data_IF_920842745633
#
_entry.id   IF_920842745633
#
_cell.length_a   1.000
_cell.length_b   1.000
_cell.length_c   1.000
_cell.angle_alpha   90.00
_cell.angle_beta   90.00
_cell.angle_gamma   90.00
#
_symmetry.space_group_name_H-M   'P 1'
#
loop_
_entity.id
_entity.type
_entity.pdbx_description
1 polymer ?
#
# COMPACT_ATOMS: atom_id res chain seq x y z
N UNK A 1 4.78 -19.85 -0.39
CA UNK A 1 5.55 -19.04 -0.09
C UNK A 1 6.91 -19.56 -0.34
N UNK A 2 7.57 -19.40 -1.09
CA UNK A 2 9.28 -19.95 -1.19
C UNK A 2 9.51 -19.69 0.14
N UNK A 3 10.03 -20.74 1.30
CA UNK A 3 11.15 -20.30 2.39
C UNK A 3 12.28 -20.44 2.08
N UNK A 4 13.19 -19.55 2.48
CA UNK A 4 14.50 -18.94 2.72
C UNK A 4 15.08 -19.11 3.55
N UNK A 5 16.22 -19.71 3.76
CA UNK A 5 16.79 -19.78 5.53
C UNK A 5 18.16 -18.85 5.46
N UNK A 6 18.15 -18.36 6.00
CA UNK A 6 19.51 -16.90 5.91
C UNK A 6 19.87 -17.28 7.22
N UNK A 7 21.60 -17.28 7.14
CA UNK A 7 21.92 -16.65 8.41
C UNK A 7 22.59 -15.38 8.90
N UNK A 8 22.19 -15.06 10.06
CA UNK A 8 22.64 -13.71 10.71
C UNK A 8 23.68 -14.07 11.37
N UNK A 9 24.99 -13.89 10.81
CA UNK A 9 26.60 -13.72 10.87
C UNK A 9 27.06 -13.61 12.30
N UNK A 10 26.03 -12.56 12.79
CA UNK A 10 26.57 -11.95 14.04
C UNK A 10 26.22 -12.57 15.26
N UNK A 11 24.82 -12.97 15.09
CA UNK A 11 24.45 -14.11 15.72
C UNK A 11 24.99 -15.37 16.09
N UNK A 12 25.18 -15.97 14.58
CA UNK A 12 25.99 -17.22 14.39
C UNK A 12 27.58 -17.02 15.26
N UNK A 13 27.84 -18.16 16.64
CA UNK A 13 28.43 -18.27 16.89
C UNK A 13 28.70 -19.48 17.29
N UNK A 14 30.28 -19.90 16.45
CA UNK A 14 30.63 -21.60 15.71
C UNK A 14 30.74 -21.99 17.15
N UNK A 15 31.46 -21.47 18.07
CA UNK A 15 32.02 -21.92 19.31
C UNK A 15 31.36 -23.11 20.48
N UNK A 16 30.22 -22.62 19.94
CA UNK A 16 29.25 -22.48 21.10
C UNK A 16 28.44 -23.55 20.68
N UNK A 17 28.07 -24.00 19.37
CA UNK A 17 26.80 -24.61 19.08
C UNK A 17 27.48 -26.03 18.40
N UNK A 18 28.30 -26.39 18.52
CA UNK A 18 29.07 -27.48 17.78
C UNK A 18 28.63 -27.67 15.95
N UNK A 19 27.99 -26.66 15.98
CA UNK A 19 27.55 -27.06 14.09
C UNK A 19 26.18 -27.86 14.57
N UNK A 20 25.43 -27.84 14.91
CA UNK A 20 24.46 -28.91 15.22
C UNK A 20 23.17 -28.63 13.96
N UNK A 21 23.12 -27.29 13.59
CA UNK A 21 22.42 -27.11 12.56
C UNK A 21 22.52 -27.81 11.16
N UNK A 22 23.89 -27.95 10.72
CA UNK A 22 24.60 -29.11 10.24
C UNK A 22 24.33 -31.06 10.60
N UNK A 23 24.36 -31.09 11.72
CA UNK A 23 24.22 -32.30 11.89
C UNK A 23 22.51 -32.46 12.12
N UNK A 24 21.71 -31.73 12.42
CA UNK A 24 20.16 -32.03 12.40
C UNK A 24 19.57 -31.98 10.90
N UNK A 25 20.46 -31.33 9.86
CA UNK A 25 19.69 -31.20 8.32
C UNK A 25 19.59 -32.80 7.91
N UNK A 26 18.03 -32.76 7.65
CA UNK A 26 17.86 -34.04 6.88
C UNK A 26 18.09 -34.69 5.74
N UNK A 27 18.80 -34.35 5.23
CA UNK A 27 20.01 -34.30 3.50
C UNK A 27 21.22 -34.63 4.27
N UNK A 28 21.57 -33.78 5.26
CA UNK A 28 22.79 -34.71 6.07
C UNK A 28 22.61 -35.97 6.23
N UNK A 29 21.72 -36.33 7.62
CA UNK A 29 21.70 -37.12 8.06
C UNK A 29 20.98 -38.70 6.89
N UNK A 30 20.27 -38.36 6.09
CA UNK A 30 20.29 -38.99 5.15
C UNK A 30 21.55 -39.55 4.04
N UNK A 31 22.70 -38.36 4.08
CA UNK A 31 23.67 -38.69 3.00
C UNK A 31 24.82 -39.70 4.01
N UNK A 32 24.62 -39.77 5.33
CA UNK A 32 25.09 -40.09 6.62
C UNK A 32 25.21 -42.25 6.54
N UNK A 33 24.02 -42.16 6.36
CA UNK A 33 23.18 -43.15 6.18
C UNK A 33 22.91 -44.08 4.51
N UNK A 34 23.76 -43.52 3.78
CA UNK A 34 23.56 -43.72 2.27
C UNK A 34 24.97 -44.48 2.49
N UNK A 35 25.15 -46.27 1.68
CA UNK A 35 26.16 -46.55 1.49
C UNK A 35 27.30 -46.40 0.89
N UNK A 36 28.72 -46.92 1.22
CA UNK A 36 29.80 -45.83 0.95
C UNK A 36 29.54 -45.97 -1.03
N UNK A 37 29.09 -47.11 -1.31
CA UNK A 37 29.06 -46.89 -3.26
C UNK A 37 27.87 -46.12 -4.13
N UNK A 38 26.78 -45.53 -2.76
CA UNK A 38 25.80 -44.91 -3.55
C UNK A 38 26.23 -43.53 -3.94
N UNK A 39 25.98 -42.92 -4.46
CA UNK A 39 26.15 -41.33 -4.69
C UNK A 39 25.41 -39.92 -3.59
N UNK A 40 26.17 -39.25 -2.97
CA UNK A 40 25.91 -38.32 -1.70
C UNK A 40 25.37 -37.26 -2.58
N UNK A 41 24.17 -36.45 -1.89
CA UNK A 41 24.24 -35.45 -2.34
C UNK A 41 24.65 -34.48 -2.15
N UNK A 42 24.45 -33.38 -2.81
CA UNK A 42 25.63 -32.12 -2.03
C UNK A 42 24.77 -31.69 -0.40
N UNK A 43 25.72 -31.58 0.59
CA UNK A 43 24.45 -30.95 1.85
C UNK A 43 24.49 -29.22 1.46
N UNK A 44 22.86 -28.96 1.97
CA UNK A 44 22.42 -27.97 2.00
C UNK A 44 22.91 -27.06 2.83
N UNK A 45 23.48 -27.30 3.98
CA UNK A 45 23.95 -26.73 4.94
C UNK A 45 25.50 -26.96 5.58
N UNK A 46 26.48 -25.85 5.25
CA UNK A 46 27.95 -26.56 4.98
C UNK A 46 28.63 -25.05 5.97
N UNK A 47 30.16 -25.57 6.01
CA UNK A 47 31.09 -24.45 6.93
C UNK A 47 31.40 -24.66 5.42
N UNK A 48 31.73 -22.89 5.40
CA UNK A 48 32.43 -21.58 4.20
C UNK A 48 34.13 -22.14 5.26
N UNK A 49 35.20 -23.06 5.14
CA UNK A 49 36.19 -23.34 5.42
C UNK A 49 37.37 -21.22 5.64
N UNK A 50 36.84 -20.56 4.35
CA UNK A 50 37.84 -19.70 4.16
C UNK A 50 36.94 -18.43 5.03
N UNK A 51 35.86 -18.66 4.82
CA UNK A 51 35.28 -17.05 5.42
C UNK A 51 34.57 -17.75 7.40
N UNK A 52 34.70 -18.74 7.81
CA UNK A 52 34.42 -19.83 9.30
C UNK A 52 32.47 -19.75 9.05
N UNK A 53 32.02 -19.23 8.14
CA UNK A 53 30.71 -18.91 8.29
C UNK A 53 30.10 -20.11 8.01
N UNK A 54 28.68 -20.32 8.42
CA UNK A 54 27.81 -21.32 7.97
C UNK A 54 27.04 -20.71 6.67
N UNK A 55 27.19 -21.59 5.48
CA UNK A 55 26.20 -21.30 4.81
C UNK A 55 25.07 -22.61 4.39
N UNK A 56 23.84 -21.56 3.90
CA UNK A 56 23.23 -22.73 3.25
C UNK A 56 22.61 -22.63 1.75
N UNK A 57 22.78 -23.44 0.78
CA UNK A 57 22.46 -22.98 -0.67
C UNK A 57 20.95 -23.19 -0.47
N UNK A 58 20.52 -22.73 -1.34
CA UNK A 58 18.67 -22.89 -1.27
C UNK A 58 17.96 -23.63 -2.34
N UNK A 59 18.93 -23.93 -3.29
CA UNK A 59 18.50 -24.65 -4.64
C UNK A 59 18.37 -26.34 -4.04
N UNK A 60 19.73 -26.55 -2.79
CA UNK A 60 19.46 -27.82 -2.41
C UNK A 60 18.66 -28.53 -1.32
N UNK A 61 18.17 -26.92 -0.72
CA UNK A 61 17.41 -27.45 0.64
C UNK A 61 15.95 -27.77 0.60
N UNK A 62 15.62 -28.47 1.41
CA UNK A 62 14.11 -29.14 1.51
C UNK A 62 13.28 -27.90 2.21
N UNK A 63 13.64 -27.18 2.74
CA UNK A 63 12.95 -25.70 3.34
C UNK A 63 12.25 -26.38 4.76
N UNK A 64 12.78 -27.78 5.14
CA UNK A 64 11.95 -28.04 6.47
C UNK A 64 12.26 -27.87 7.75
N UNK A 65 13.53 -26.67 7.73
CA UNK A 65 12.90 -25.58 9.27
C UNK A 65 14.11 -26.40 10.58
N UNK A 66 14.72 -27.64 10.36
CA UNK A 66 15.21 -27.88 11.15
C UNK A 66 16.35 -27.67 11.89
N UNK A 67 17.09 -27.35 10.99
CA UNK A 67 18.85 -26.14 11.47
C UNK A 67 18.12 -24.47 11.74
N UNK A 68 16.66 -24.25 11.64
CA UNK A 68 16.51 -23.21 12.14
C UNK A 68 15.81 -23.29 13.73
N UNK A 69 15.23 -24.73 13.81
CA UNK A 69 15.07 -24.84 15.31
C UNK A 69 15.46 -25.73 16.42
N UNK A 70 16.93 -25.93 15.66
CA UNK A 70 17.98 -26.26 16.54
C UNK A 70 18.92 -25.24 17.26
N UNK A 71 19.14 -24.25 16.43
CA UNK A 71 20.05 -23.09 16.52
C UNK A 71 19.96 -22.39 17.99
N UNK A 72 20.91 -22.67 18.75
CA UNK A 72 20.68 -22.07 19.67
C UNK A 72 20.54 -20.44 20.20
N UNK A 73 21.24 -20.06 19.23
CA UNK A 73 21.55 -18.46 18.83
C UNK A 73 20.39 -17.82 18.03
N UNK A 74 19.33 -18.91 17.70
CA UNK A 74 18.55 -18.51 16.67
C UNK A 74 18.80 -18.07 15.08
N UNK A 75 20.55 -17.70 15.83
CA UNK A 75 21.11 -17.21 13.95
C UNK A 75 20.76 -17.36 13.01
N UNK A 76 19.75 -19.15 12.38
CA UNK A 76 19.66 -18.93 11.48
C UNK A 76 18.23 -19.09 11.78
N UNK A 77 17.07 -18.07 10.79
CA UNK A 77 16.04 -17.55 10.10
C UNK A 77 15.48 -17.66 8.98
N UNK A 78 14.04 -17.88 8.76
CA UNK A 78 13.70 -17.56 7.56
C UNK A 78 12.95 -17.01 7.15
N UNK A 79 13.11 -16.39 5.98
CA UNK A 79 12.56 -15.52 5.00
C UNK A 79 11.47 -16.05 3.88
N UNK A 80 10.59 -15.49 3.96
CA UNK A 80 10.02 -16.06 2.67
C UNK A 80 10.19 -14.99 1.42
N UNK A 81 10.21 -15.51 0.56
CA UNK A 81 10.51 -15.02 -0.65
C UNK A 81 8.98 -14.98 -1.01
N UNK A 82 9.05 -13.76 -2.02
CA UNK A 82 7.54 -13.33 -2.98
C UNK A 82 6.92 -14.87 -3.53
N UNK A 83 6.51 -15.20 -3.15
CA UNK A 83 5.28 -16.05 -4.25
C UNK A 83 3.80 -15.88 -4.14
N UNK A 84 3.40 -16.04 -5.34
CA UNK A 84 1.86 -16.45 -5.29
C UNK A 84 1.05 -17.21 -3.92
N UNK A 85 -0.23 -16.46 -3.10
CA UNK A 85 -0.13 -17.41 -2.05
C UNK A 85 -1.18 -19.06 -2.74
N UNK A 86 -0.58 -19.70 -2.75
CA UNK A 86 -1.35 -21.21 -3.17
C UNK A 86 -2.82 -21.54 -1.89
N UNK A 87 -2.18 -21.05 -0.82
CA UNK A 87 -3.33 -21.87 0.72
C UNK A 87 -4.23 -20.80 0.92
N UNK A 88 -4.68 -19.52 0.05
CA UNK A 88 -5.47 -18.67 0.54
C UNK A 88 -5.87 -18.06 -0.88
N UNK A 89 -7.28 -18.35 -0.81
CA UNK A 89 -8.47 -18.29 -2.22
C UNK A 89 -8.23 -16.60 -2.33
N UNK A 90 -7.82 -15.85 -3.84
CA UNK A 90 -7.86 -14.91 -4.18
C UNK A 90 -9.47 -14.07 -3.83
N UNK A 91 -9.25 -12.92 -3.15
CA UNK A 91 -10.47 -12.16 -3.05
C UNK A 91 -11.17 -11.86 -4.29
N UNK A 92 -10.16 -11.21 -5.58
CA UNK A 92 -10.90 -11.41 -6.81
C UNK A 92 -9.90 -11.52 -7.68
N UNK A 93 -10.76 -12.17 -9.06
CA UNK A 93 -10.04 -13.11 -9.90
C UNK A 93 -10.22 -12.02 -11.39
N UNK A 94 -9.29 -12.12 -12.06
CA UNK A 94 -9.74 -11.54 -13.17
C UNK A 94 -9.45 -12.79 -14.35
N UNK A 95 -9.91 -12.68 -15.26
CA UNK A 95 -10.06 -13.82 -16.39
C UNK A 95 -9.04 -13.62 -17.64
N UNK A 96 -8.32 -14.04 -18.36
CA UNK A 96 -7.39 -13.44 -19.50
C UNK A 96 -7.79 -14.70 -20.53
N UNK A 97 -8.66 -14.87 -21.22
CA UNK A 97 -8.52 -15.77 -22.02
C UNK A 97 -8.42 -17.74 -21.63
N UNK A 98 -9.07 -18.41 -22.46
CA UNK A 98 -9.60 -20.00 -21.97
C UNK A 98 -8.76 -20.25 -21.30
N UNK A 99 -7.03 -19.73 -21.07
CA UNK A 99 -6.18 -20.20 -20.76
C UNK A 99 -5.14 -20.19 -19.78
N UNK A 100 -5.53 -18.83 -19.52
CA UNK A 100 -4.56 -17.49 -18.77
C UNK A 100 -5.17 -17.28 -17.48
N UNK A 101 -4.85 -17.43 -16.37
CA UNK A 101 -5.09 -16.29 -15.28
C UNK A 101 -4.94 -15.34 -15.31
N UNK A 102 -6.01 -14.53 -15.14
CA UNK A 102 -5.75 -12.87 -15.11
C UNK A 102 -4.88 -12.08 -13.65
N UNK A 103 -5.53 -10.86 -14.19
CA UNK A 103 -4.63 -10.63 -12.47
C UNK A 103 -5.13 -10.97 -11.43
N UNK A 104 -4.60 -11.25 -9.66
CA UNK A 104 -5.56 -11.84 -8.48
C UNK A 104 -5.14 -10.99 -7.30
N UNK A 105 -6.09 -10.35 -6.95
CA UNK A 105 -5.95 -9.72 -5.73
C UNK A 105 -6.22 -10.54 -4.68
N UNK A 106 -5.62 -10.25 -3.52
CA UNK A 106 -5.36 -10.94 -2.15
C UNK A 106 -5.61 -9.80 -1.39
N UNK A 107 -6.62 -10.52 -0.14
CA UNK A 107 -7.51 -9.45 1.07
C UNK A 107 -7.74 -8.07 0.58
N UNK A 108 -8.04 -7.51 1.49
CA UNK A 108 -8.96 -5.88 1.18
C UNK A 108 -7.97 -5.40 2.14
N UNK A 109 -8.06 -4.20 1.77
CA UNK A 109 -8.01 -2.88 2.95
C UNK A 109 -8.93 -2.89 4.16
N UNK A 110 -8.60 -2.60 5.34
CA UNK A 110 -9.50 -2.14 6.39
C UNK A 110 -10.14 -0.92 6.30
N UNK A 111 -10.96 -0.94 7.00
CA UNK A 111 -11.85 0.38 7.13
C UNK A 111 -12.01 0.58 8.27
N UNK A 112 -11.07 1.72 8.70
CA UNK A 112 -10.94 2.04 10.28
C UNK A 112 -11.73 3.43 10.75
N UNK A 113 -12.54 3.24 11.41
CA UNK A 113 -13.22 4.80 11.57
C UNK A 113 -12.40 5.86 12.31
N UNK A 114 -12.74 6.82 11.88
CA UNK A 114 -11.88 7.73 12.65
C UNK A 114 -10.11 7.92 12.43
N UNK A 115 -9.93 7.29 11.53
CA UNK A 115 -8.59 6.98 11.12
C UNK A 115 -8.47 7.54 9.85
N UNK A 116 -7.25 7.67 9.22
CA UNK A 116 -6.78 8.15 7.10
C UNK A 116 -5.70 6.63 7.81
N UNK A 117 -6.82 5.91 6.42
CA UNK A 117 -5.26 4.71 6.34
C UNK A 117 -4.77 5.18 4.74
N UNK A 118 -3.43 5.42 5.07
CA UNK A 118 -2.60 4.95 3.47
C UNK A 118 -2.55 3.52 2.78
N UNK A 119 -2.82 3.96 1.48
CA UNK A 119 -2.19 2.93 0.95
C UNK A 119 -1.53 3.45 -0.24
N UNK A 120 -0.15 2.37 -0.20
CA UNK A 120 1.35 2.22 -0.89
C UNK A 120 0.96 0.84 -1.92
N UNK A 121 1.76 0.74 -2.63
CA UNK A 121 2.26 -0.56 -3.55
C UNK A 121 2.99 0.58 -5.03
N UNK A 122 3.23 -0.97 -5.99
CA UNK A 122 3.97 -0.18 -6.95
C UNK A 122 2.15 -0.03 -7.88
N UNK A 123 2.36 0.65 -9.00
CA UNK A 123 1.49 0.32 -10.12
C UNK A 123 1.04 -0.96 -10.59
N UNK A 124 -0.01 -1.50 -11.27
CA UNK A 124 -0.61 -2.81 -11.76
C UNK A 124 -1.08 -3.54 -10.70
N UNK A 125 -0.62 -3.36 -9.24
CA UNK A 125 -0.65 -4.29 -7.80
C UNK A 125 -2.33 -4.54 -7.43
N UNK A 126 -3.20 -3.83 -8.28
CA UNK A 126 -4.65 -4.04 -7.89
C UNK A 126 -4.95 -2.90 -6.55
N UNK A 127 -4.60 -1.58 -6.76
CA UNK A 127 -4.91 -0.38 -5.82
C UNK A 127 -6.44 0.21 -5.95
N UNK A 128 -6.41 0.30 -7.56
CA UNK A 128 -7.79 0.62 -8.02
C UNK A 128 -8.77 -0.67 -8.15
N UNK A 129 -8.65 -1.61 -8.20
CA UNK A 129 -9.40 -2.81 -8.12
C UNK A 129 -9.66 -3.22 -6.35
N UNK A 130 -9.21 -2.97 -5.19
CA UNK A 130 -9.29 -3.39 -4.07
C UNK A 130 -10.19 -1.58 -3.96
N UNK A 131 -10.04 -0.44 -4.35
CA UNK A 131 -11.24 0.49 -4.27
C UNK A 131 -12.31 0.49 -4.53
N UNK A 132 -12.35 -0.22 -5.63
CA UNK A 132 -13.38 -0.47 -6.73
C UNK A 132 -14.56 -1.42 -6.04
N UNK A 133 -13.67 -2.42 -5.55
CA UNK A 133 -14.47 -3.63 -4.53
C UNK A 133 -15.11 -2.63 -2.84
N UNK A 134 -14.54 -1.69 -2.58
CA UNK A 134 -15.11 -1.09 -1.22
C UNK A 134 -15.82 -0.04 -1.51
N UNK A 135 -15.70 0.58 -3.00
CA UNK A 135 -17.23 1.52 -3.59
C UNK A 135 -18.29 0.61 -3.92
N UNK A 136 -18.45 -0.81 -4.09
CA UNK A 136 -19.25 -1.37 -4.61
C UNK A 136 -19.27 -1.36 -5.97
N UNK A 137 -18.42 -0.75 -6.60
CA UNK A 137 -18.47 -0.56 -8.25
C UNK A 137 -18.18 -1.82 -8.72
N UNK A 138 -17.42 -2.99 -8.07
CA UNK A 138 -16.73 -4.40 -8.45
C UNK A 138 -17.48 -5.35 -7.45
N UNK A 139 -18.13 -6.02 -7.56
CA UNK A 139 -18.13 -7.33 -6.75
C UNK A 139 -17.26 -8.22 -6.53
N UNK A 140 -16.34 -8.85 -5.58
CA UNK A 140 -15.54 -9.99 -5.02
C UNK A 140 -16.12 -10.72 -5.67
N UNK A 141 -15.35 -12.25 -6.49
CA UNK A 141 -15.35 -13.23 -6.62
C UNK A 141 -14.89 -14.63 -6.00
N UNK A 142 -14.67 -14.23 -5.58
CA UNK A 142 -13.54 -15.46 -4.40
C UNK A 142 -12.55 -16.02 -5.53
N UNK A 143 -11.83 -16.08 -6.36
CA UNK A 143 -11.77 -17.20 -7.42
C UNK A 143 -12.61 -18.19 -7.89
N UNK A 144 -13.94 -17.58 -8.06
CA UNK A 144 -15.31 -18.62 -8.80
C UNK A 144 -14.66 -18.09 -10.16
N UNK A 145 -15.20 -19.06 -10.95
CA UNK A 145 -14.77 -19.06 -12.34
C UNK A 145 -16.08 -18.26 -13.36
N UNK A 146 -15.92 -17.41 -14.24
CA UNK A 146 -17.06 -16.35 -14.98
C UNK A 146 -17.81 -17.73 -16.22
N UNK A 147 -17.84 -18.75 -16.00
CA UNK A 147 -18.79 -19.95 -16.17
C UNK A 147 -19.99 -19.30 -15.78
N UNK A 148 -19.84 -19.52 -14.39
CA UNK A 148 -20.74 -19.47 -13.00
C UNK A 148 -20.89 -17.50 -13.04
N UNK A 149 -21.07 -16.58 -13.78
CA UNK A 149 -21.13 -15.57 -13.79
C UNK A 149 -22.84 -14.95 -13.57
N UNK A 150 -23.47 -15.61 -13.29
CA UNK A 150 -24.80 -16.01 -12.91
C UNK A 150 -24.53 -15.59 -11.63
N UNK A 151 -23.82 -16.38 -10.83
CA UNK A 151 -23.83 -16.62 -9.38
C UNK A 151 -23.16 -15.59 -8.45
N UNK A 152 -22.21 -14.91 -8.96
CA UNK A 152 -21.44 -13.56 -8.41
C UNK A 152 -22.81 -12.68 -7.92
N UNK A 153 -22.80 -12.85 -6.18
CA UNK A 153 -23.03 -12.12 -5.86
C UNK A 153 -22.90 -11.80 -4.51
N UNK A 154 -23.38 -10.26 -3.86
CA UNK A 154 -23.40 -10.22 -2.48
C UNK A 154 -23.36 -11.15 -1.70
N UNK A 155 -24.27 -11.89 -2.02
CA UNK A 155 -24.93 -13.17 -0.71
C UNK A 155 -23.27 -13.67 -0.72
N UNK A 156 -23.14 -14.19 -1.78
CA UNK A 156 -21.57 -14.97 -1.87
C UNK A 156 -20.36 -14.40 -1.76
N UNK A 157 -20.51 -13.28 -1.37
CA UNK A 157 -19.16 -12.32 -1.31
C UNK A 157 -19.39 -12.25 0.34
N UNK A 158 -20.36 -12.00 0.73
CA UNK A 158 -20.47 -11.91 2.45
C UNK A 158 -19.67 -13.32 2.96
N UNK A 159 -20.73 -14.27 2.71
CA UNK A 159 -20.00 -15.69 3.08
C UNK A 159 -18.73 -16.26 3.24
N UNK A 160 -17.53 -15.65 2.43
CA UNK A 160 -16.48 -15.53 1.92
C UNK A 160 -15.41 -14.57 2.74
N UNK A 161 -16.11 -13.69 3.47
CA UNK A 161 -15.43 -12.69 4.21
C UNK A 161 -15.21 -13.53 5.42
N UNK A 162 -14.33 -13.47 5.98
CA UNK A 162 -14.14 -13.93 7.73
C UNK A 162 -14.25 -12.69 8.27
N UNK A 163 -13.67 -11.75 7.97
CA UNK A 163 -13.69 -10.23 8.86
C UNK A 163 -14.99 -9.74 8.86
N UNK A 164 -15.44 -9.52 10.40
CA UNK A 164 -16.33 -9.34 10.61
C UNK A 164 -16.99 -7.61 10.22
N UNK A 165 -16.22 -6.32 10.01
CA UNK A 165 -16.23 -5.29 9.65
C UNK A 165 -16.53 -5.08 7.92
N UNK A 166 -15.33 -5.72 7.43
CA UNK A 166 -16.23 -6.51 5.97
C UNK A 166 -17.57 -6.65 5.66
N UNK A 167 -17.47 -7.94 6.30
CA UNK A 167 -19.18 -8.63 6.14
C UNK A 167 -20.37 -7.19 6.11
N UNK A 168 -20.06 -6.71 7.11
CA UNK A 168 -20.65 -5.46 7.61
C UNK A 168 -20.89 -4.47 6.53
N UNK A 169 -19.64 -4.43 6.53
CA UNK A 169 -19.78 -3.03 4.93
C UNK A 169 -20.13 -3.47 3.76
N UNK A 170 -19.90 -4.67 3.35
CA UNK A 170 -20.65 -5.22 2.27
C UNK A 170 -21.99 -5.90 2.25
N UNK A 171 -22.36 -6.27 3.51
CA UNK A 171 -24.19 -6.11 3.90
C UNK A 171 -24.91 -4.65 4.05
N UNK A 172 -24.30 -3.54 4.39
CA UNK A 172 -24.73 -2.28 3.95
C UNK A 172 -24.67 -1.72 2.35
N UNK A 173 -23.16 -1.95 1.65
CA UNK A 173 -23.60 -1.99 0.27
C UNK A 173 -24.39 -2.40 -0.38
N UNK A 174 -24.94 -3.75 0.30
CA UNK A 174 -26.12 -4.90 -0.75
C UNK A 174 -27.29 -3.89 -0.52
N UNK A 175 -27.46 -3.28 0.74
CA UNK A 175 -28.98 -2.61 1.01
C UNK A 175 -29.10 -1.57 0.62
N UNK A 176 -27.93 -0.28 -0.23
CA UNK A 176 -27.94 0.40 -0.48
C UNK A 176 -27.96 1.60 0.48
N UNK A 177 -27.54 0.79 2.00
CA UNK A 177 -27.41 2.21 3.25
C UNK A 177 -25.97 2.60 3.29
N UNK A 178 -24.96 2.00 2.39
CA UNK A 178 -23.85 2.67 2.85
C UNK A 178 -23.52 3.90 1.89
N UNK A 179 -22.96 4.88 2.24
CA UNK A 179 -22.90 5.82 1.65
C UNK A 179 -21.47 6.24 1.24
N UNK A 180 -20.81 6.06 -0.25
CA UNK A 180 -19.26 6.24 -0.50
C UNK A 180 -18.85 7.56 -0.95
N UNK A 181 -17.82 8.68 -0.52
CA UNK A 181 -17.31 9.43 -1.38
C UNK A 181 -16.29 9.07 -2.06
N UNK A 182 -16.15 8.69 -3.53
CA UNK A 182 -14.86 8.18 -3.92
C UNK A 182 -14.37 9.76 -5.13
N UNK A 183 -13.62 9.80 -4.62
CA UNK A 183 -12.27 11.14 -6.07
C UNK A 183 -11.44 9.74 -6.65
N UNK A 184 -11.88 9.21 -8.11
CA UNK A 184 -11.31 8.60 -8.78
C UNK A 184 -9.83 9.60 -9.40
N UNK A 185 -9.01 8.66 -9.50
CA UNK A 185 -7.98 8.68 -10.50
C UNK A 185 -8.64 9.64 -11.37
N UNK A 186 -9.16 9.16 -12.71
CA UNK A 186 -9.73 9.91 -13.82
C UNK A 186 -10.76 10.64 -13.57
N UNK A 187 -10.35 12.33 -13.58
CA UNK A 187 -11.45 13.09 -13.65
C UNK A 187 -12.54 13.31 -14.65
N UNK A 188 -12.08 12.56 -15.75
CA UNK A 188 -12.98 13.26 -16.59
C UNK A 188 -14.72 12.58 -16.73
N UNK A 189 -14.89 11.98 -15.65
CA UNK A 189 -16.66 11.45 -15.22
C UNK A 189 -16.88 12.94 -14.79
N UNK A 190 -16.15 14.11 -14.31
CA UNK A 190 -17.01 14.83 -13.66
C UNK A 190 -16.77 16.10 -14.94
N UNK A 191 -16.21 15.85 -15.85
CA UNK A 191 -15.90 16.72 -17.18
C UNK A 191 -17.46 16.10 -17.60
N UNK A 192 -17.37 15.24 -17.78
CA UNK A 192 -19.18 14.58 -18.22
C UNK A 192 -20.35 14.90 -17.66
N UNK A 193 -20.02 15.03 -16.59
CA UNK A 193 -20.80 15.29 -15.46
C UNK A 193 -21.01 16.90 -15.77
N UNK A 194 -20.46 18.03 -15.34
CA UNK A 194 -20.93 19.35 -15.19
C UNK A 194 -19.90 20.09 -16.17
N UNK A 195 -20.53 19.71 -17.16
CA UNK A 195 -20.24 20.46 -18.65
C UNK A 195 -20.56 21.88 -18.49
N UNK A 196 -19.70 22.50 -18.83
CA UNK A 196 -20.40 24.04 -18.80
C UNK A 196 -21.06 24.73 -17.77
N UNK A 197 -20.83 23.88 -16.52
CA UNK A 197 -20.93 24.67 -15.53
C UNK A 197 -19.74 25.40 -14.49
N UNK A 198 -20.39 27.20 -13.51
CA UNK A 198 -19.06 26.63 -12.82
C UNK A 198 -18.91 26.06 -11.74
N UNK A 199 -17.44 25.97 -11.18
CA UNK A 199 -17.31 25.62 -10.07
C UNK A 199 -17.88 25.87 -8.68
N UNK A 200 -18.32 27.07 -8.59
CA UNK A 200 -18.84 27.50 -7.07
C UNK A 200 -20.14 26.74 -7.26
N UNK A 201 -21.10 26.98 -7.95
CA UNK A 201 -22.46 26.38 -8.61
C UNK A 201 -22.50 25.07 -8.36
N UNK A 202 -21.46 24.18 -8.89
CA UNK A 202 -21.68 22.71 -8.45
C UNK A 202 -21.23 22.43 -6.71
N UNK A 203 -20.50 23.14 -6.84
CA UNK A 203 -19.97 23.37 -5.19
C UNK A 203 -21.48 23.42 -4.11
N UNK A 204 -21.62 24.07 -4.35
CA UNK A 204 -23.33 24.48 -3.39
C UNK A 204 -24.47 24.03 -4.01
N UNK A 205 -24.42 23.34 -4.77
CA UNK A 205 -26.16 22.55 -5.36
C UNK A 205 -25.31 21.14 -4.84
N UNK A 206 -24.12 20.42 -4.55
CA UNK A 206 -23.83 19.43 -4.38
C UNK A 206 -23.52 19.27 -2.71
N UNK A 207 -23.75 19.91 -1.82
CA UNK A 207 -23.30 20.26 -0.61
C UNK A 207 -24.51 19.77 0.12
N UNK A 208 -23.93 18.65 1.20
CA UNK A 208 -24.16 18.06 1.91
C UNK A 208 -23.55 18.51 3.63
N UNK A 209 -22.85 19.06 3.88
CA UNK A 209 -21.88 19.29 4.71
C UNK A 209 -22.58 21.26 5.25
N UNK A 210 -22.24 21.19 6.71
CA UNK A 210 -22.02 22.38 7.19
C UNK A 210 -21.38 23.45 6.79
N UNK A 211 -21.97 24.72 7.17
CA UNK A 211 -21.26 25.62 6.27
C UNK A 211 -19.84 26.01 6.75
N UNK A 212 -19.81 25.94 7.96
CA UNK A 212 -18.15 26.33 8.86
C UNK A 212 -17.28 25.32 7.91
N UNK A 213 -17.33 23.51 8.21
CA UNK A 213 -16.35 23.40 6.91
C UNK A 213 -16.33 23.33 5.40
N UNK A 214 -17.37 23.50 5.26
CA UNK A 214 -17.80 24.31 3.22
C UNK A 214 -16.69 25.06 3.12
N UNK A 215 -17.03 26.18 4.16
CA UNK A 215 -15.62 27.37 4.02
C UNK A 215 -14.43 26.84 4.40
N UNK A 216 -13.96 25.97 5.29
CA UNK A 216 -13.10 25.50 5.42
C UNK A 216 -12.42 24.49 4.31
N UNK A 217 -13.16 24.05 3.88
CA UNK A 217 -12.46 23.28 2.40
C UNK A 217 -12.39 24.44 1.31
N UNK A 218 -12.99 25.38 1.01
CA UNK A 218 -12.66 26.13 -0.08
C UNK A 218 -11.45 26.78 0.01
N UNK A 219 -11.77 27.24 1.44
CA UNK A 219 -10.15 28.26 1.77
C UNK A 219 -8.85 27.30 1.57
N UNK A 220 -9.13 26.20 1.74
CA UNK A 220 -7.77 25.09 2.11
C UNK A 220 -7.41 24.74 0.75
N UNK A 221 -8.23 24.44 0.15
CA UNK A 221 -8.35 24.17 -1.36
C UNK A 221 -8.00 25.53 -2.68
N UNK A 222 -8.40 26.59 -2.12
CA UNK A 222 -7.85 27.93 -2.59
C UNK A 222 -9.02 27.54 -3.44
N UNK A 223 -10.18 27.30 -3.63
CA UNK A 223 -11.18 27.15 -4.38
C UNK A 223 -12.07 28.60 -4.99
N UNK A 224 -11.67 29.60 -3.95
CA UNK A 224 -12.33 31.02 -4.13
C UNK A 224 -11.77 31.75 -5.24
N UNK A 225 -10.29 31.11 -5.75
CA UNK A 225 -9.39 31.62 -6.68
C UNK A 225 -10.28 31.71 -7.84
N UNK A 226 -11.40 29.91 -8.74
CA UNK A 226 -11.79 29.42 -9.33
C UNK A 226 -12.87 29.22 -9.54
N UNK A 227 -14.03 30.11 -8.34
CA UNK A 227 -15.48 29.69 -7.90
C UNK A 227 -15.70 30.05 -9.21
N UNK A 228 -15.77 31.20 -10.14
CA UNK A 228 -16.34 31.69 -10.83
C UNK A 228 -16.06 31.16 -12.89
N UNK A 229 -15.15 30.16 -12.34
CA UNK A 229 -14.71 29.66 -13.56
C UNK A 229 -15.48 28.62 -14.22
N UNK A 230 -15.81 28.32 -15.40
CA UNK A 230 -16.16 27.22 -16.15
C UNK A 230 -15.59 26.02 -15.74
N UNK A 231 -15.64 24.61 -15.62
CA UNK A 231 -14.94 23.37 -14.90
C UNK A 231 -13.70 23.50 -15.88
N UNK A 232 -14.67 23.23 -17.36
CA UNK A 232 -13.88 22.88 -18.72
C UNK A 232 -12.07 23.96 -18.62
N UNK A 233 -12.26 24.67 -17.89
CA UNK A 233 -11.20 25.91 -18.26
C UNK A 233 -10.33 25.93 -17.33
N UNK A 234 -10.53 25.03 -16.50
CA UNK A 234 -9.57 24.63 -15.14
C UNK A 234 -8.34 23.64 -15.48
N UNK A 235 -7.29 24.30 -15.11
CA UNK A 235 -6.32 23.38 -15.09
C UNK A 235 -6.43 22.25 -14.36
N UNK A 236 -4.98 21.28 -14.58
CA UNK A 236 -5.47 19.80 -13.70
C UNK A 236 -4.72 19.82 -12.48
N UNK A 237 -4.42 20.78 -11.95
CA UNK A 237 -3.81 21.33 -10.27
C UNK A 237 -5.24 22.01 -9.70
N UNK A 238 -5.98 22.37 -10.31
CA UNK A 238 -7.49 23.30 -10.19
C UNK A 238 -8.45 21.88 -10.04
N UNK A 239 -8.44 21.48 -11.01
CA UNK A 239 -9.61 20.41 -11.39
C UNK A 239 -9.33 19.09 -10.22
N UNK A 240 -7.84 19.07 -9.82
CA UNK A 240 -7.67 17.88 -8.87
C UNK A 240 -8.76 18.75 -7.45
N UNK A 241 -8.15 19.95 -7.02
CA UNK A 241 -8.77 20.86 -6.02
C UNK A 241 -10.18 20.20 -5.60
N UNK A 242 -10.65 21.10 -7.36
CA UNK A 242 -12.24 20.81 -7.03
C UNK A 242 -12.94 19.39 -7.06
N UNK A 243 -12.42 18.51 -7.10
CA UNK A 243 -12.35 17.15 -7.28
C UNK A 243 -12.71 16.25 -6.14
N UNK A 244 -11.38 16.92 -4.68
CA UNK A 244 -11.16 16.74 -3.68
C UNK A 244 -12.45 17.70 -3.09
N UNK A 245 -12.64 18.84 -3.32
CA UNK A 245 -13.87 19.58 -2.51
C UNK A 245 -15.26 19.06 -2.92
N UNK A 246 -15.69 18.39 -4.41
CA UNK A 246 -16.42 17.91 -4.24
C UNK A 246 -16.83 16.55 -3.84
N UNK A 247 -15.66 15.51 -3.33
CA UNK A 247 -16.03 14.14 -2.81
C UNK A 247 -15.56 15.22 -1.06
N UNK A 248 -15.09 15.64 -0.34
CA UNK A 248 -15.60 16.23 1.08
C UNK A 248 -16.71 16.73 1.34
N UNK A 249 -17.42 17.63 0.68
CA UNK A 249 -18.66 18.55 0.91
C UNK A 249 -19.80 17.35 0.88
N UNK A 250 -19.79 16.03 -0.07
CA UNK A 250 -20.85 14.88 0.32
C UNK A 250 -20.51 14.56 1.72
N UNK A 251 -21.96 14.11 2.49
CA UNK A 251 -21.74 13.63 3.49
C UNK A 251 -22.14 12.02 3.54
N UNK A 252 -20.84 10.79 3.60
CA UNK A 252 -20.54 9.53 3.37
C UNK A 252 -20.18 8.48 4.81
N UNK A 253 -20.24 7.67 4.47
CA UNK A 253 -19.97 6.42 5.65
C UNK A 253 -18.36 6.16 5.30
N UNK A 254 -17.61 6.49 3.74
CA UNK A 254 -16.55 5.87 3.60
C UNK A 254 -15.92 6.87 2.61
N UNK A 255 -14.92 7.41 2.98
CA UNK A 255 -14.24 8.14 1.74
C UNK A 255 -13.46 7.48 1.21
N UNK A 256 -13.41 7.35 -0.09
CA UNK A 256 -11.81 6.50 -1.28
C UNK A 256 -11.35 8.08 -1.91
N UNK A 257 -10.37 7.99 -1.45
CA UNK A 257 -9.45 9.15 -2.33
C UNK A 257 -7.87 8.47 -3.12
N UNK A 258 -8.41 8.35 -4.41
CA UNK A 258 -7.20 8.01 -5.03
C UNK A 258 -6.21 8.95 -5.60
N UNK A 259 -5.09 9.17 -5.16
CA UNK A 259 -3.76 10.27 -5.77
C UNK A 259 -4.50 11.81 -5.62
N UNK A 260 -4.87 11.91 -4.39
CA UNK A 260 -5.02 13.19 -3.61
C UNK A 260 -3.77 14.73 -4.34
N UNK A 261 -2.54 13.96 -4.10
CA UNK A 261 -1.72 15.20 -3.89
C UNK A 261 -0.93 15.37 -5.35
N UNK A 262 -1.49 14.74 -6.33
CA UNK A 262 -1.20 14.03 -7.17
C UNK A 262 -1.41 16.37 -7.87
N UNK A 263 -0.04 16.97 -8.56
CA UNK A 263 -0.39 19.04 -8.83
C UNK A 263 -0.59 19.53 -8.07
N UNK A 264 -0.38 19.23 -6.36
CA UNK A 264 -0.49 20.24 -5.59
C UNK A 264 0.96 20.57 -5.00
N UNK A 265 0.94 21.71 -4.47
CA UNK A 265 2.75 22.40 -3.67
C UNK A 265 2.51 21.83 -2.17
N UNK A 266 3.25 21.83 -1.97
CA UNK A 266 3.48 21.31 -0.21
C UNK A 266 2.71 22.01 0.47
N UNK A 267 2.53 23.26 0.38
CA UNK A 267 1.32 23.58 1.41
C UNK A 267 0.13 23.41 1.16
N UNK A 268 -0.38 22.97 0.37
CA UNK A 268 -1.19 22.63 -0.14
C UNK A 268 -1.94 20.90 0.28
N UNK A 269 -1.07 20.62 0.30
CA UNK A 269 -0.86 18.73 0.71
C UNK A 269 -0.91 18.89 2.35
N UNK A 270 -0.36 19.58 3.51
CA UNK A 270 -0.90 19.81 4.31
C UNK A 270 -1.59 20.41 5.02
N UNK A 271 -2.12 21.49 4.50
CA UNK A 271 -3.93 21.47 4.48
C UNK A 271 -4.73 20.33 4.03
N UNK A 272 -4.94 19.71 2.87
CA UNK A 272 -5.72 18.53 2.65
C UNK A 272 -5.64 17.82 3.84
N UNK A 273 -4.42 17.42 4.24
CA UNK A 273 -4.10 16.23 5.49
C UNK A 273 -5.11 16.30 6.36
N UNK A 274 -4.99 17.81 6.74
CA UNK A 274 -5.90 18.67 8.08
C UNK A 274 -7.61 18.40 7.75
N UNK A 275 -7.61 18.51 6.85
CA UNK A 275 -9.14 18.08 6.11
C UNK A 275 -9.81 16.36 5.69
N UNK A 276 -8.50 16.03 5.51
CA UNK A 276 -8.99 14.02 5.71
C UNK A 276 -9.01 13.92 7.49
N UNK A 277 -8.25 14.28 7.86
CA UNK A 277 -8.29 14.15 9.81
C UNK A 277 -9.66 14.20 10.32
N UNK A 278 -9.85 15.57 9.80
CA UNK A 278 -11.46 15.98 10.56
C UNK A 278 -12.36 15.33 9.62
N UNK A 279 -12.07 15.26 8.24
CA UNK A 279 -12.99 14.43 7.54
C UNK A 279 -13.48 13.00 8.69
N UNK A 280 -11.92 12.42 9.02
CA UNK A 280 -12.38 10.64 9.51
C UNK A 280 -13.23 11.08 11.07
N UNK A 281 -12.49 12.31 11.34
CA UNK A 281 -12.81 12.27 12.66
C UNK A 281 -14.81 12.54 13.19
N UNK A 282 -14.98 12.85 11.96
CA UNK A 282 -16.36 13.17 11.80
C UNK A 282 -16.68 15.11 12.26
N UNK A 283 -17.69 15.57 11.71
CA UNK A 283 -17.88 16.62 11.46
C UNK A 283 -19.38 17.22 12.75
N UNK A 284 -19.56 17.97 13.27
CA UNK A 284 -20.07 18.43 14.66
C UNK A 284 -20.81 16.85 14.82
N UNK A 285 -21.69 16.47 14.75
CA UNK A 285 -22.23 15.25 15.60
C UNK A 285 -22.35 14.18 14.68
N UNK A 286 -21.78 14.33 13.31
CA UNK A 286 -21.16 13.41 12.59
C UNK A 286 -20.57 11.98 13.12
N UNK A 287 -20.74 10.76 13.41
CA UNK A 287 -19.91 9.87 13.72
C UNK A 287 -18.49 9.57 12.87
N UNK A 288 -17.45 9.07 13.30
CA UNK A 288 -16.44 8.99 12.82
C UNK A 288 -16.58 8.10 11.83
N UNK A 289 -15.77 8.53 10.64
CA UNK A 289 -16.02 7.57 9.35
C UNK A 289 -14.32 7.12 8.94
N UNK A 290 -13.97 6.17 8.41
CA UNK A 290 -12.73 5.76 7.59
C UNK A 290 -12.53 6.41 6.23
N UNK A 291 -11.48 6.80 5.95
CA UNK A 291 -10.80 7.47 4.86
C UNK A 291 -9.41 6.86 4.62
N UNK A 292 -10.03 6.63 3.05
CA UNK A 292 -9.12 5.87 2.47
C UNK A 292 -8.34 6.45 1.63
N UNK A 293 -6.46 6.49 1.56
CA UNK A 293 -6.27 7.81 0.35
C UNK A 293 -4.59 6.36 -0.42
N UNK A 294 -4.83 6.87 -1.20
CA UNK A 294 -3.60 6.22 -2.15
C UNK A 294 -2.85 7.17 -2.74
N UNK A 295 -1.59 6.97 -2.49
CA UNK A 295 -0.54 7.40 -2.77
C UNK A 295 0.95 7.03 -2.58
N UNK A 296 1.80 7.53 -3.83
CA UNK A 296 2.94 6.82 -4.08
C UNK A 296 4.03 7.78 -3.66
N UNK A 297 3.97 8.86 -3.06
CA UNK A 297 4.51 9.79 -2.41
C UNK A 297 4.84 9.33 -0.36
N UNK A 298 5.51 8.82 0.01
CA UNK A 298 6.40 8.60 1.26
C UNK A 298 5.84 9.56 1.96
N UNK A 299 6.57 10.69 1.49
CA UNK A 299 6.54 11.40 2.35
C UNK A 299 5.11 12.06 2.90
N UNK A 300 4.14 12.04 2.01
CA UNK A 300 2.89 12.39 1.91
C UNK A 300 2.10 12.00 2.78
N UNK A 301 2.65 10.59 2.15
CA UNK A 301 1.38 9.30 3.72
C UNK A 301 1.44 9.82 4.69
N UNK A 302 3.30 9.64 5.14
CA UNK A 302 3.91 10.21 6.33
C UNK A 302 3.19 11.06 7.50
N UNK A 303 2.56 12.14 6.63
CA UNK A 303 2.09 13.25 7.54
C UNK A 303 0.69 13.56 7.10
N UNK A 304 -0.17 12.82 6.08
CA UNK A 304 -1.86 12.37 5.85
C UNK A 304 -2.28 11.04 6.30
N UNK A 305 -1.48 10.07 6.80
CA UNK A 305 -2.03 9.13 7.07
C UNK A 305 -1.64 9.01 8.49
N UNK A 306 -3.00 7.72 9.78
CA UNK A 306 -2.62 7.61 10.96
C UNK A 306 -2.26 6.25 10.92
N UNK A 307 -2.55 5.49 9.78
CA UNK A 307 -1.89 4.34 10.13
C UNK A 307 -2.04 3.44 7.80
N UNK A 308 -1.22 2.61 7.76
CA UNK A 308 -0.79 2.49 6.11
C UNK A 308 -1.14 1.04 6.11
N UNK A 309 -1.46 0.47 4.57
CA UNK A 309 -1.29 -0.94 4.20
C UNK A 309 -0.35 -0.58 3.06
N UNK A 310 0.20 -1.88 2.94
CA UNK A 310 1.43 -1.93 1.95
C UNK A 310 0.42 -3.21 0.89
N UNK A 311 0.77 -2.89 -0.30
CA UNK A 311 0.23 -3.47 -1.49
C UNK A 311 1.44 -4.21 -2.14
N UNK A 312 1.80 -5.50 -1.95
CA UNK A 312 3.08 -6.32 -2.57
C UNK A 312 2.64 -7.54 -3.42
N UNK A 313 3.66 -8.08 -4.81
CA UNK A 313 3.63 -9.03 -5.20
C UNK A 313 3.79 -8.44 -6.53
N UNK A 314 3.28 -9.59 -7.88
CA UNK A 314 4.28 -8.97 -9.24
C UNK A 314 2.85 -8.48 -10.35
N UNK A 315 3.85 -7.32 -10.45
CA UNK A 315 2.38 -6.17 -11.46
C UNK A 315 1.26 -6.81 -11.86
N UNK A 316 0.55 -6.79 -12.65
CA UNK A 316 -0.23 -7.43 -13.25
C UNK A 316 -0.62 -8.77 -13.37
N UNK A 317 -0.01 -9.81 -12.91
CA UNK A 317 0.01 -11.11 -12.41
C UNK A 317 -1.20 -11.56 -10.79
N UNK A 318 -0.73 -10.95 -9.57
CA UNK A 318 -1.15 -10.51 -8.48
C UNK A 318 -0.97 -9.60 -7.78
N UNK A 319 -1.87 -9.01 -6.84
CA UNK A 319 -1.60 -8.57 -5.79
C UNK A 319 -2.03 -8.94 -4.22
N UNK A 320 -0.81 -8.51 -2.84
CA UNK A 320 -1.26 -8.61 -1.85
C UNK A 320 -1.22 -7.59 -0.86
N UNK A 321 -2.62 -7.60 -0.18
CA UNK A 321 -2.56 -6.74 0.83
C UNK A 321 -2.13 -6.66 2.62
N UNK A 322 -0.74 -6.23 2.71
CA UNK A 322 -0.64 -6.71 3.94
C UNK A 322 -1.05 -6.39 5.17
N UNK A 323 -0.78 -7.04 6.18
CA UNK A 323 -1.77 -6.20 7.60
C UNK A 323 -1.44 -4.88 7.87
N UNK A 324 -2.37 -4.53 8.67
CA UNK A 324 -2.61 -2.75 8.99
C UNK A 324 -0.97 -2.76 9.89
N UNK A 325 -0.47 -1.50 9.41
CA UNK A 325 0.89 -0.93 9.96
C UNK A 325 0.71 0.07 10.77
N UNK A 326 1.60 1.16 11.57
CA UNK A 326 1.66 1.90 11.76
C UNK A 326 2.35 2.99 10.66
N UNK A 327 2.13 4.05 10.64
CA UNK A 327 3.01 4.70 9.63
C UNK A 327 4.52 4.84 8.73
N UNK A 328 4.72 4.63 10.41
CA UNK A 328 6.77 4.53 10.52
C UNK A 328 7.10 3.33 10.02
N UNK A 329 6.39 2.09 10.51
CA UNK A 329 6.68 0.91 10.45
C UNK A 329 6.74 0.45 8.52
N UNK A 330 5.43 0.97 8.36
CA UNK A 330 5.24 0.40 6.68
C UNK A 330 5.92 1.53 6.05
N UNK A 331 6.22 2.83 6.14
CA UNK A 331 7.30 3.22 5.11
C UNK A 331 8.72 2.55 5.15
N UNK A 332 8.89 2.61 6.62
CA UNK A 332 10.34 1.62 6.63
C UNK A 332 10.23 0.32 5.98
N UNK A 333 9.24 -0.72 5.98
CA UNK A 333 9.30 -1.72 5.51
C UNK A 333 9.36 -1.85 3.40
N UNK A 334 8.44 -0.78 3.86
CA UNK A 334 8.43 -0.37 1.93
C UNK A 334 9.76 -0.22 1.56
N UNK A 335 10.33 0.70 2.32
CA UNK A 335 11.90 1.24 2.10
C UNK A 335 12.95 -0.05 2.17
N UNK A 336 12.80 -0.98 2.78
CA UNK A 336 13.67 -2.21 2.93
C UNK A 336 13.06 -2.80 2.12
N UNK A 337 12.33 -3.36 1.33
CA UNK A 337 11.63 -4.25 0.45
C UNK A 337 11.17 -5.55 1.32
N UNK A 338 11.05 -5.20 2.75
CA UNK A 338 10.91 -6.54 3.74
C UNK A 338 9.24 -6.05 4.54
N UNK A 339 8.64 -7.12 5.14
CA UNK A 339 7.49 -6.91 6.06
C UNK A 339 8.07 -7.36 7.19
N UNK A 340 8.55 -6.84 8.05
CA UNK A 340 9.15 -7.72 9.09
C UNK A 340 8.02 -9.20 9.80
N UNK A 341 7.05 -8.28 9.95
CA UNK A 341 6.09 -9.24 10.93
C UNK A 341 5.42 -10.60 10.06
N UNK A 342 5.19 -10.58 8.40
CA UNK A 342 5.12 -11.65 7.77
C UNK A 342 6.35 -12.05 7.55
N UNK A 343 7.84 -11.80 7.34
CA UNK A 343 8.40 -12.47 7.41
C UNK A 343 8.73 -12.56 6.04
N UNK A 344 8.03 -11.70 5.19
CA UNK A 344 8.40 -11.73 3.93
C UNK A 344 9.01 -10.28 3.12
N UNK A 345 10.28 -10.64 2.28
CA UNK A 345 10.95 -9.97 1.29
C UNK A 345 10.11 -10.39 -0.29
N UNK A 346 9.47 -8.76 -0.01
CA UNK A 346 8.52 -8.59 -0.88
C UNK A 346 9.36 -7.90 -2.07
N UNK A 347 11.05 -7.57 -2.07
CA UNK A 347 11.53 -6.90 -3.07
C UNK A 347 13.04 -6.64 -3.19
N UNK A 348 13.94 -6.88 -3.56
CA UNK A 348 15.20 -7.48 -3.05
C UNK A 348 16.08 -6.54 -3.02
N UNK A 349 15.52 -5.51 -3.51
CA UNK A 349 16.31 -3.76 -3.50
C UNK A 349 15.79 -3.08 -2.27
N UNK A 350 16.59 -2.49 -1.25
CA UNK A 350 16.27 -1.83 -0.49
C UNK A 350 17.14 -0.23 -1.01
N UNK A 351 15.71 0.34 -0.84
CA UNK A 351 15.99 1.74 -1.00
C UNK A 351 16.86 2.34 0.35
N UNK A 352 17.84 2.95 -0.03
CA UNK A 352 18.65 3.95 0.71
C UNK A 352 19.56 4.62 0.19
N UNK A 353 18.70 5.99 1.15
CA UNK A 353 19.39 7.75 1.22
C UNK A 353 20.96 7.96 1.77
N UNK A 354 21.57 8.17 0.48
CA UNK A 354 22.88 8.78 0.77
C UNK A 354 22.83 10.05 2.19
N UNK A 355 22.77 10.11 3.15
CA UNK A 355 22.86 11.59 3.89
C UNK A 355 24.31 12.19 2.89
N UNK A 356 23.79 13.25 2.01
CA UNK A 356 25.17 14.39 2.12
C UNK A 356 25.18 14.82 3.01
N UNK A 357 26.58 14.26 3.84
CA UNK A 357 27.78 14.75 4.29
C UNK A 357 28.08 16.26 3.83
N UNK A 358 27.80 16.69 3.04
CA UNK A 358 28.25 17.19 1.75
C UNK A 358 27.19 18.71 2.10
N UNK A 359 27.27 18.95 3.33
CA UNK A 359 26.99 20.47 3.11
C UNK A 359 28.11 21.46 2.66
N UNK A 360 28.42 21.26 1.88
CA UNK A 360 29.40 22.24 0.82
C UNK A 360 28.89 23.50 1.77
N UNK A 361 29.33 24.12 2.94
CA UNK A 361 29.35 25.21 2.97
C UNK A 361 30.57 25.67 2.47
N UNK A 362 30.14 26.31 1.43
CA UNK A 362 30.88 27.45 0.44
C UNK A 362 31.70 28.14 1.36
N UNK A 363 32.76 28.07 2.64
CA UNK A 363 33.08 29.15 3.24
C UNK A 363 33.46 30.04 2.42
N UNK A 364 34.59 29.77 1.26
CA UNK A 364 35.65 30.45 0.79
C UNK A 364 35.46 30.41 -1.05
N UNK A 365 33.50 30.22 -1.42
CA UNK A 365 33.17 30.76 -2.43
C UNK A 365 33.89 32.22 -2.82
N UNK A 366 34.07 32.23 -3.93
CA UNK A 366 34.34 34.03 -4.71
C UNK A 366 33.08 34.28 -4.96
N UNK A 367 32.08 34.83 -4.46
CA UNK A 367 31.08 35.57 -4.73
C UNK A 367 31.16 36.48 -6.22
N UNK A 368 30.36 35.71 -7.31
CA UNK A 368 30.38 36.35 -8.43
C UNK A 368 29.90 37.50 -8.57
N UNK A 369 28.40 37.12 -8.29
CA UNK A 369 27.64 38.25 -8.28
C UNK A 369 26.60 38.07 -6.78
N UNK A 370 26.39 39.55 -7.06
CA UNK A 370 25.86 39.77 -5.42
C UNK A 370 24.52 40.81 -5.67
N UNK A 371 23.51 40.27 -5.81
CA UNK A 371 22.29 40.84 -6.04
C UNK A 371 21.60 41.81 -4.74
N UNK A 372 21.40 42.91 -5.41
CA UNK A 372 20.93 43.91 -4.47
C UNK A 372 19.33 43.58 -3.74
N UNK A 373 18.90 44.35 -3.14
CA UNK A 373 17.26 44.39 -2.70
C UNK A 373 16.36 43.91 -4.09
N UNK A 374 15.66 42.68 -3.89
CA UNK A 374 14.62 42.45 -5.47
C UNK A 374 13.64 43.16 -4.97
N UNK A 375 12.78 44.14 -5.71
CA UNK A 375 11.32 44.60 -5.70
C UNK A 375 10.64 43.67 -7.14
N UNK A 376 9.33 43.17 -6.86
CA UNK A 376 8.55 42.69 -7.24
C UNK A 376 7.92 43.81 -8.10
N UNK A 377 8.14 43.95 -9.56
CA UNK A 377 7.22 45.06 -9.77
C UNK A 377 6.09 43.96 -10.56
N UNK A 378 4.67 43.99 -11.00
CA UNK A 378 3.52 44.05 -11.40
C UNK A 378 3.61 44.89 -12.52
N UNK A 379 3.13 44.98 -13.54
CA UNK A 379 2.79 45.97 -14.40
C UNK A 379 1.44 45.44 -14.47
N UNK A 380 0.52 46.37 -14.17
CA UNK A 380 -0.82 47.17 -14.07
C UNK A 380 -1.96 46.40 -14.87
#
# INVERSE_FOLDING_TARGET
MKKVYIVDYDLCKLRFCNRICIQKCPITLSNQRKKPHEKKDEIPIFLKKSTNQIRINDDLCLKCGACANVCPNSAIYVKHILNEPNDIKPTHEYLENKEKRGFRLYNLPNLVPGQVTGLCGPNGIGKTTALDILAGMLIPNFGESEQSKKSISWNKAIDNVRDREMRNHFTALKREERKIAYKHQVLKILFEKYKDEQVLEILESEKEVGEKFYHTILKHLDIDSISERVLTQCSGGELQRFAIACTLIKKADVYIIDEPCTFLDVRKRIQLARLFRKRAQGIGKETPCPVLIVEHDLAVLDYVSDLIQLFYGVPHKFGVISNMLTVKRGINSYLEGYLQYEKLVFRDISYKFRKSTIGTRWTNAKTFANYGKMTKTFKS
#
